data_IF_634223010654
#
_entry.id   IF_634223010654
#
_cell.length_a   1.000
_cell.length_b   1.000
_cell.length_c   1.000
_cell.angle_alpha   90.00
_cell.angle_beta   90.00
_cell.angle_gamma   90.00
#
_symmetry.space_group_name_H-M   'P 1'
#
loop_
_entity.id
_entity.type
_entity.pdbx_description
1 polymer ?
#
# COMPACT_ATOMS: atom_id res chain seq x y z
N UNK A 1 -10.46 11.53 5.38
CA UNK A 1 -9.94 11.14 3.54
C UNK A 1 -9.15 9.90 4.21
N UNK A 2 -9.23 8.96 2.86
CA UNK A 2 -8.92 8.01 2.22
C UNK A 2 -7.79 7.95 1.99
N UNK A 3 -6.34 7.13 2.50
CA UNK A 3 -5.59 7.00 1.89
C UNK A 3 -4.97 6.49 0.43
N UNK A 4 -4.69 7.04 -0.29
CA UNK A 4 -4.42 6.51 -1.90
C UNK A 4 -2.91 6.48 -2.23
N UNK A 5 -2.72 6.01 -3.66
CA UNK A 5 -1.27 5.61 -4.13
C UNK A 5 -1.11 6.00 -5.43
N UNK A 6 0.04 6.66 -6.23
CA UNK A 6 -0.28 6.67 -7.76
C UNK A 6 0.83 5.38 -7.47
N UNK A 7 1.17 4.40 -8.27
CA UNK A 7 1.56 3.26 -8.77
C UNK A 7 2.38 3.59 -10.30
N UNK A 8 3.34 3.13 -10.55
CA UNK A 8 4.19 3.55 -12.18
C UNK A 8 4.12 1.66 -12.17
N UNK A 9 3.30 1.18 -12.96
CA UNK A 9 3.16 -0.27 -13.56
C UNK A 9 4.49 -0.79 -14.14
N UNK A 10 4.93 -2.03 -13.71
CA UNK A 10 5.49 -2.42 -14.71
C UNK A 10 5.18 -2.40 -16.27
N UNK A 11 6.17 -1.83 -16.92
CA UNK A 11 5.62 -2.48 -18.48
C UNK A 11 4.69 -1.39 -19.16
N UNK A 12 4.20 -0.44 -18.50
CA UNK A 12 3.53 0.65 -19.15
C UNK A 12 3.82 1.83 -18.98
N UNK A 13 3.33 2.88 -19.83
CA UNK A 13 3.68 4.68 -19.70
C UNK A 13 3.14 4.79 -18.41
N UNK A 14 3.29 6.60 -17.95
CA UNK A 14 3.30 6.55 -17.04
C UNK A 14 1.57 6.66 -16.14
N UNK A 15 1.07 6.70 -15.16
CA UNK A 15 -0.14 6.42 -14.61
C UNK A 15 -0.64 7.38 -13.74
N UNK A 16 -1.86 8.14 -14.43
CA UNK A 16 -2.02 8.99 -13.63
C UNK A 16 -2.99 9.40 -12.79
N UNK A 17 -3.27 7.99 -12.64
CA UNK A 17 -4.56 7.39 -11.71
C UNK A 17 -4.20 7.27 -10.07
N UNK A 18 -4.58 7.93 -9.20
CA UNK A 18 -4.99 6.97 -7.76
C UNK A 18 -5.37 6.43 -7.54
N UNK A 19 -4.85 5.18 -6.84
CA UNK A 19 -5.36 4.18 -6.15
C UNK A 19 -5.69 4.06 -4.73
N UNK A 20 -7.22 3.65 -4.19
CA UNK A 20 -7.09 2.98 -2.89
C UNK A 20 -6.09 2.04 -2.18
N UNK A 21 -5.00 2.74 -0.96
CA UNK A 21 -4.16 1.55 -0.85
C UNK A 21 -4.53 0.42 -0.33
N UNK A 22 -5.66 0.00 -0.16
CA UNK A 22 -6.09 -1.43 -0.06
C UNK A 22 -5.85 -2.43 -1.29
N UNK A 23 -5.60 -1.55 -2.52
CA UNK A 23 -5.41 -2.25 -3.49
C UNK A 23 -3.96 -3.43 -3.83
N UNK A 24 -3.46 -2.20 -2.87
CA UNK A 24 -1.78 -2.56 -2.75
C UNK A 24 -1.24 -3.88 -2.02
N UNK A 25 -2.24 -4.44 -1.26
CA UNK A 25 -1.81 -5.81 -0.27
C UNK A 25 -0.87 -6.69 -1.07
N UNK A 26 -0.84 -6.95 -2.37
CA UNK A 26 -0.03 -7.64 -3.06
C UNK A 26 1.60 -7.15 -3.07
N UNK A 27 1.91 -6.23 -2.50
CA UNK A 27 3.35 -5.47 -2.54
C UNK A 27 3.30 -4.49 -1.53
N UNK A 28 3.84 -5.11 -0.34
CA UNK A 28 2.93 -4.24 0.78
C UNK A 28 4.80 -3.88 1.05
N UNK A 29 5.54 -4.89 0.45
CA UNK A 29 7.26 -4.78 0.65
C UNK A 29 7.39 -2.76 -0.14
N UNK A 30 6.99 -2.96 -1.39
CA UNK A 30 6.82 -1.82 -2.19
C UNK A 30 6.62 -0.33 -1.07
N UNK A 31 5.23 -0.78 -0.39
CA UNK A 31 5.12 0.84 0.12
C UNK A 31 6.01 0.64 1.00
N UNK A 32 6.23 -0.56 2.15
CA UNK A 32 7.71 0.06 3.12
C UNK A 32 8.91 0.49 2.73
N UNK A 33 8.99 0.19 1.42
CA UNK A 33 10.23 0.97 1.04
C UNK A 33 10.16 2.48 0.70
N UNK A 34 9.01 3.19 0.03
CA UNK A 34 8.33 3.87 -0.37
C UNK A 34 8.43 5.09 1.02
N UNK A 35 7.67 4.38 2.09
CA UNK A 35 7.65 5.63 3.39
C UNK A 35 9.40 5.70 4.22
N UNK A 36 10.13 4.34 4.09
CA UNK A 36 11.49 4.46 4.27
C UNK A 36 12.09 5.81 3.21
N UNK A 37 11.65 5.64 2.68
CA UNK A 37 12.36 6.58 1.70
C UNK A 37 11.70 8.36 1.79
N UNK A 38 10.44 8.22 1.90
CA UNK A 38 9.43 9.35 1.97
C UNK A 38 8.83 9.47 3.35
N UNK A 39 10.11 9.90 4.65
CA UNK A 39 8.71 9.87 5.77
C UNK A 39 8.26 11.02 6.17
N UNK A 40 7.89 12.06 5.18
CA UNK A 40 7.21 12.87 5.26
C UNK A 40 6.04 13.16 4.58
N UNK A 41 5.54 11.42 3.74
CA UNK A 41 4.39 11.25 3.10
C UNK A 41 3.37 11.03 4.09
N UNK A 42 2.07 11.45 3.67
CA UNK A 42 1.02 10.58 4.92
C UNK A 42 1.32 8.90 4.65
N UNK A 43 0.66 8.41 5.19
CA UNK A 43 0.79 6.68 5.86
C UNK A 43 2.19 6.40 6.69
N UNK A 44 2.61 5.56 6.70
CA UNK A 44 1.87 3.97 5.50
C UNK A 44 0.33 3.62 6.06
N UNK A 45 0.17 3.09 5.55
CA UNK A 45 -1.57 2.27 5.89
C UNK A 45 -1.51 1.80 7.08
N UNK A 46 -2.31 1.99 7.31
CA UNK A 46 -2.37 1.29 9.12
C UNK A 46 -2.21 0.34 9.84
N UNK A 47 -2.56 -1.07 9.02
CA UNK A 47 -2.39 -2.02 8.59
C UNK A 47 -1.06 -2.62 7.81
N UNK A 48 0.00 -1.61 8.06
CA UNK A 48 0.95 -2.24 6.66
C UNK A 48 1.61 -3.86 7.47
N UNK A 49 2.07 -3.42 8.64
CA UNK A 49 2.17 -4.88 9.47
C UNK A 49 1.78 -6.09 9.22
N UNK A 50 0.49 -6.14 9.18
CA UNK A 50 -0.38 -7.07 8.76
C UNK A 50 -0.48 -7.43 7.78
N UNK A 51 0.05 -6.30 5.90
CA UNK A 51 -0.34 -6.89 5.06
C UNK A 51 1.11 -7.40 5.18
N UNK A 52 2.52 -7.19 5.34
CA UNK A 52 3.65 -7.58 5.63
C UNK A 52 3.51 -9.24 5.79
N UNK A 53 2.92 -9.43 6.91
CA UNK A 53 3.16 -10.78 7.08
C UNK A 53 1.94 -11.66 6.84
N UNK A 54 0.79 -11.30 6.21
CA UNK A 54 0.22 -12.04 5.61
C UNK A 54 0.94 -12.43 3.91
N UNK A 55 1.59 -11.18 3.28
CA UNK A 55 2.37 -11.51 2.14
C UNK A 55 3.34 -12.43 2.52
N UNK A 56 4.21 -12.07 3.54
CA UNK A 56 5.58 -13.34 4.03
C UNK A 56 4.88 -14.96 3.61
N UNK A 57 3.64 -15.26 4.19
CA UNK A 57 3.05 -16.23 4.67
C UNK A 57 2.33 -16.89 2.91
N UNK A 58 2.15 -16.00 2.30
CA UNK A 58 1.24 -16.07 0.82
C UNK A 58 0.03 -16.34 1.40
N UNK A 59 -0.66 -16.17 2.13
CA UNK A 59 -2.01 -15.74 3.02
C UNK A 59 -3.07 -14.85 2.64
N UNK A 60 -4.40 -15.15 2.27
CA UNK A 60 -5.08 -14.01 1.88
C UNK A 60 -5.43 -13.07 2.88
N UNK A 61 -5.29 -11.85 3.46
CA UNK A 61 -6.03 -10.87 3.99
C UNK A 61 -7.12 -9.75 3.76
N UNK A 62 -8.62 -10.50 4.24
CA UNK A 62 -9.78 -9.72 3.79
C UNK A 62 -9.59 -8.51 4.18
N UNK A 63 -10.48 -7.55 3.25
CA UNK A 63 -10.44 -6.50 3.09
C UNK A 63 -11.01 -5.40 4.35
N UNK A 64 -10.55 -4.77 5.12
CA UNK A 64 -11.06 -4.23 6.10
C UNK A 64 -11.33 -2.80 5.89
N UNK A 65 -11.97 -1.96 6.57
CA UNK A 65 -12.28 -0.35 6.60
C UNK A 65 -10.87 0.16 6.94
N UNK A 66 -9.97 -0.19 7.96
CA UNK A 66 -9.12 0.55 8.36
C UNK A 66 -7.50 0.36 6.90
N UNK A 67 -8.04 -0.34 5.92
CA UNK A 67 -6.86 -0.54 4.95
C UNK A 67 -6.61 0.88 4.46
N UNK A 68 -7.64 2.09 4.10
CA UNK A 68 -7.17 2.82 2.92
C UNK A 68 -7.08 3.98 4.01
N UNK A 69 -6.72 3.74 5.55
CA UNK A 69 -6.60 5.17 6.60
C UNK A 69 -4.49 4.71 6.81
N UNK A 70 -4.01 6.71 6.86
CA UNK A 70 -3.02 5.88 7.50
C UNK A 70 -2.71 5.58 8.76
N UNK A 71 -1.52 5.00 9.13
CA UNK A 71 -0.89 4.77 10.50
C UNK A 71 -0.82 6.03 11.35
#
# INVERSE_FOLDING_TARGET
>A
GKLQYRVKWLGFDDDFSWYPARNLKGSPHLLREFHIANPTKPGPPKRLDDWLEAWGKDDYLPDDIEDDLPA
#
